data_IF_897381777697
#
_entry.id   IF_897381777697
#
_cell.length_a   1.000
_cell.length_b   1.000
_cell.length_c   1.000
_cell.angle_alpha   90.00
_cell.angle_beta   90.00
_cell.angle_gamma   90.00
#
_symmetry.space_group_name_H-M   'P 1'
#
loop_
_entity.id
_entity.type
_entity.pdbx_description
1 polymer ?
#
# COMPACT_ATOMS: atom_id res chain seq x y z
N UNK A 1 -0.18 31.98 13.58
CA UNK A 1 -1.09 31.43 12.95
C UNK A 1 -1.30 30.61 12.81
N UNK A 2 -2.33 29.65 13.06
CA UNK A 2 -2.63 28.25 13.08
C UNK A 2 -1.78 27.32 12.06
N UNK A 3 -0.97 26.23 12.01
CA UNK A 3 -0.53 25.07 11.05
C UNK A 3 -1.62 24.55 10.24
N UNK A 4 -1.57 25.13 8.61
CA UNK A 4 -2.71 24.75 7.46
C UNK A 4 -2.00 24.18 6.75
N UNK A 5 -0.93 23.79 6.55
CA UNK A 5 -0.31 22.86 5.16
C UNK A 5 -0.53 21.27 5.51
N UNK A 6 -1.69 20.95 5.66
CA UNK A 6 -2.14 19.24 5.61
C UNK A 6 -3.46 19.61 5.03
N UNK A 7 -4.15 18.54 4.72
CA UNK A 7 -5.21 17.68 4.20
C UNK A 7 -5.37 16.61 4.97
N UNK A 8 -6.58 16.18 5.57
CA UNK A 8 -6.95 14.97 6.71
C UNK A 8 -8.29 15.02 6.92
N UNK A 9 -9.20 14.75 6.90
CA UNK A 9 -10.31 14.13 7.67
C UNK A 9 -10.70 15.04 8.40
N UNK A 10 -10.65 14.89 9.77
CA UNK A 10 -10.97 16.00 10.89
C UNK A 10 -9.55 16.02 11.68
N UNK A 11 -9.40 17.01 12.07
CA UNK A 11 -8.30 17.97 13.09
C UNK A 11 -8.63 17.44 14.81
N UNK A 12 -10.25 17.30 14.60
CA UNK A 12 -10.52 17.11 16.42
C UNK A 12 -10.28 15.93 16.27
N UNK A 13 -9.73 14.72 15.53
CA UNK A 13 -9.44 13.36 16.59
C UNK A 13 -8.06 13.16 16.79
N UNK A 14 -7.13 14.50 16.55
CA UNK A 14 -6.03 14.52 16.65
C UNK A 14 -5.60 13.87 18.13
N UNK A 15 -6.59 13.86 19.44
CA UNK A 15 -6.25 13.78 20.70
C UNK A 15 -6.56 12.21 21.02
N UNK A 16 -7.08 11.50 20.12
CA UNK A 16 -7.62 10.13 20.17
C UNK A 16 -6.15 9.42 19.39
N UNK A 17 -6.13 10.25 18.42
CA UNK A 17 -4.32 9.65 17.87
C UNK A 17 -3.24 9.66 18.47
N UNK A 18 -2.95 10.70 19.29
CA UNK A 18 -1.91 10.79 19.92
C UNK A 18 -2.61 10.07 21.24
N UNK A 19 -3.43 9.40 21.65
CA UNK A 19 -4.02 8.37 23.04
C UNK A 19 -3.25 6.86 22.47
N UNK A 20 -3.72 6.66 20.96
CA UNK A 20 -2.76 5.61 20.24
C UNK A 20 -1.38 5.56 19.68
N UNK A 21 -0.89 6.75 19.35
CA UNK A 21 0.58 7.14 19.80
C UNK A 21 1.01 6.72 20.80
N UNK A 22 0.78 6.97 21.82
CA UNK A 22 1.40 6.80 23.37
C UNK A 22 1.57 4.62 23.43
N UNK A 23 0.89 4.60 23.29
CA UNK A 23 -0.02 3.33 23.33
C UNK A 23 1.37 1.77 22.31
N UNK A 24 0.86 2.19 21.13
CA UNK A 24 1.96 2.57 19.87
C UNK A 24 3.32 2.23 20.76
N UNK A 25 4.17 3.10 21.01
CA UNK A 25 5.29 3.72 21.56
C UNK A 25 5.86 2.63 22.18
N UNK A 26 5.04 1.98 23.15
CA UNK A 26 5.47 0.57 24.46
C UNK A 26 5.80 -0.59 23.13
N UNK A 27 4.80 -0.74 22.13
CA UNK A 27 4.95 -1.73 21.01
C UNK A 27 6.00 -1.46 20.34
N UNK A 28 6.82 -0.34 20.02
CA UNK A 28 7.30 -0.05 19.21
C UNK A 28 8.87 -0.28 19.85
N UNK A 29 9.60 -1.06 20.31
CA UNK A 29 10.84 -0.45 21.11
C UNK A 29 12.23 -0.57 20.40
N UNK A 30 12.45 -0.55 19.07
CA UNK A 30 13.05 -0.46 17.99
C UNK A 30 13.20 0.95 17.39
N UNK A 31 12.01 1.55 17.00
CA UNK A 31 11.90 3.33 17.30
C UNK A 31 12.25 3.70 18.49
N UNK A 32 11.52 3.55 19.60
CA UNK A 32 12.26 4.06 20.67
C UNK A 32 13.48 4.23 20.99
N UNK A 33 14.28 2.69 20.97
CA UNK A 33 15.70 2.58 21.07
C UNK A 33 16.57 3.77 20.27
N UNK A 34 15.72 3.71 18.85
CA UNK A 34 16.31 4.72 18.09
C UNK A 34 16.47 6.16 18.17
N UNK A 35 15.00 6.41 18.90
CA UNK A 35 15.05 7.58 19.18
C UNK A 35 16.34 8.25 20.43
N UNK A 36 16.18 7.09 21.36
CA UNK A 36 17.54 7.23 22.57
C UNK A 36 18.95 7.44 22.02
N UNK A 37 19.04 6.53 21.11
CA UNK A 37 20.65 6.27 20.64
C UNK A 37 21.16 7.52 19.98
N UNK A 38 20.20 7.74 18.88
CA UNK A 38 20.48 9.13 17.58
C UNK A 38 19.96 10.69 17.95
N UNK A 39 19.32 10.13 18.83
CA UNK A 39 18.21 11.60 19.09
C UNK A 39 19.06 12.88 19.50
N UNK A 40 19.85 12.84 19.97
CA UNK A 40 21.03 13.62 20.21
C UNK A 40 22.36 13.78 19.15
N UNK A 41 22.55 13.34 18.37
CA UNK A 41 23.02 13.50 17.29
C UNK A 41 22.54 13.66 15.96
N UNK A 42 21.00 13.89 15.96
CA UNK A 42 20.63 14.95 15.01
C UNK A 42 21.28 13.77 13.78
N UNK A 43 21.14 13.47 13.21
CA UNK A 43 21.73 12.59 12.00
C UNK A 43 21.05 12.54 10.87
N UNK A 44 19.86 13.23 11.10
CA UNK A 44 18.62 13.69 9.75
C UNK A 44 18.44 14.76 10.09
N UNK A 45 19.44 15.67 10.34
CA UNK A 45 19.31 17.18 10.47
C UNK A 45 19.68 17.60 9.16
N UNK A 46 18.78 18.72 8.41
CA UNK A 46 19.16 19.06 7.16
C UNK A 46 18.09 17.87 6.05
N UNK A 47 18.42 17.00 6.62
CA UNK A 47 17.22 15.86 5.80
C UNK A 47 15.94 16.57 5.40
N UNK A 48 15.57 16.72 4.45
CA UNK A 48 14.10 16.75 3.68
C UNK A 48 13.15 15.55 3.02
N UNK A 49 12.51 14.69 4.33
CA UNK A 49 12.12 13.38 3.83
C UNK A 49 10.45 13.55 2.93
N UNK A 50 9.92 13.31 2.11
CA UNK A 50 8.70 13.02 1.41
C UNK A 50 8.76 11.67 1.40
N UNK A 51 7.51 11.34 2.62
CA UNK A 51 7.39 9.67 2.74
C UNK A 51 5.40 9.83 2.40
N UNK A 52 5.61 8.65 1.06
CA UNK A 52 4.72 8.15 0.94
C UNK A 52 4.49 6.82 1.10
N UNK A 53 3.56 6.23 2.36
CA UNK A 53 3.43 5.19 3.51
C UNK A 53 2.23 5.34 3.74
N UNK A 54 1.42 3.61 4.08
CA UNK A 54 0.30 4.34 4.64
C UNK A 54 0.00 4.80 6.19
N UNK A 55 -0.98 5.59 5.96
CA UNK A 55 -0.77 7.09 7.30
C UNK A 55 -1.79 6.43 8.16
N UNK A 56 -0.94 5.71 9.09
CA UNK A 56 -1.48 5.04 10.48
C UNK A 56 -0.09 5.49 11.33
N UNK A 57 -1.17 4.70 12.75
CA UNK A 57 -0.52 4.88 14.30
C UNK A 57 1.10 4.93 14.25
N UNK A 58 1.09 3.43 13.36
CA UNK A 58 2.72 2.64 13.18
C UNK A 58 3.60 3.51 12.86
N UNK A 59 3.12 4.11 11.38
CA UNK A 59 3.08 5.58 10.58
C UNK A 59 3.52 6.50 11.46
N UNK A 60 2.60 7.04 12.33
CA UNK A 60 2.92 8.14 12.92
C UNK A 60 4.05 7.72 14.30
N UNK A 61 4.28 6.99 14.82
CA UNK A 61 5.41 6.48 15.36
C UNK A 61 6.83 7.03 14.38
N UNK A 62 6.64 5.91 13.17
CA UNK A 62 7.72 6.29 12.77
C UNK A 62 7.82 8.04 12.28
N UNK A 63 7.11 8.50 12.02
CA UNK A 63 7.44 9.86 11.15
C UNK A 63 7.59 11.16 12.64
N UNK A 64 7.32 10.87 13.85
CA UNK A 64 7.73 11.25 15.10
C UNK A 64 9.39 10.96 14.99
N UNK A 65 9.74 9.60 14.82
CA UNK A 65 11.28 9.31 14.91
C UNK A 65 11.63 10.15 14.50
N UNK A 66 11.46 9.83 12.81
CA UNK A 66 12.44 11.40 11.77
C UNK A 66 12.81 12.45 12.43
N UNK A 67 11.61 13.00 12.90
CA UNK A 67 11.56 14.42 13.27
C UNK A 67 12.12 14.14 14.53
N UNK A 68 12.37 13.47 15.15
CA UNK A 68 13.00 13.06 16.81
C UNK A 68 14.82 12.90 16.26
N UNK A 69 15.26 12.94 15.35
CA UNK A 69 16.55 12.35 14.34
C UNK A 69 16.90 13.36 13.65
N UNK A 70 16.34 14.43 13.71
CA UNK A 70 16.26 15.78 13.16
C UNK A 70 15.34 16.46 11.59
N UNK A 71 14.58 15.14 11.02
CA UNK A 71 14.37 15.36 10.02
C UNK A 71 13.28 16.71 9.74
N UNK A 72 13.01 17.43 8.57
CA UNK A 72 12.10 17.45 8.21
C UNK A 72 11.37 17.04 7.21
N UNK A 73 9.97 17.02 7.78
CA UNK A 73 9.39 15.58 7.23
C UNK A 73 7.92 16.06 6.43
N UNK A 74 7.45 15.33 5.26
CA UNK A 74 5.76 15.56 4.41
C UNK A 74 5.52 14.07 3.93
N UNK A 75 3.95 13.89 4.08
CA UNK A 75 3.65 12.77 4.27
C UNK A 75 2.47 12.49 3.29
N UNK A 76 1.95 11.66 2.43
CA UNK A 76 0.73 11.02 2.22
C UNK A 76 0.72 9.59 2.28
N UNK A 77 -0.35 9.00 2.26
CA UNK A 77 -0.87 7.65 2.17
C UNK A 77 -0.02 7.23 1.20
N UNK A 78 0.13 5.91 0.67
CA UNK A 78 0.38 5.19 -0.28
C UNK A 78 -1.08 4.33 -1.17
N UNK A 79 -2.09 4.44 -0.23
CA UNK A 79 -3.18 3.56 -0.31
C UNK A 79 -4.53 4.42 0.14
N UNK A 80 -5.68 4.34 -0.97
CA UNK A 80 -6.31 5.45 -0.58
C UNK A 80 -7.43 4.82 0.51
N UNK A 81 -7.22 3.46 0.80
CA UNK A 81 -7.91 3.39 2.18
C UNK A 81 -7.62 2.61 3.54
N UNK A 82 -6.25 3.02 3.23
CA UNK A 82 -5.28 2.47 4.07
C UNK A 82 -5.19 3.26 5.76
N UNK A 83 -5.06 4.60 5.40
CA UNK A 83 -5.47 6.08 6.06
C UNK A 83 -6.18 5.67 7.37
N UNK A 84 -5.60 5.76 8.79
CA UNK A 84 -6.25 6.22 9.79
C UNK A 84 -6.24 7.39 10.00
N UNK A 85 -7.94 8.37 10.31
CA UNK A 85 -7.57 9.74 10.11
C UNK A 85 -7.62 9.88 11.36
N UNK A 86 -7.58 9.75 12.75
CA UNK A 86 -7.06 9.88 13.96
C UNK A 86 -5.53 10.02 13.77
N UNK A 87 -4.46 9.34 13.60
CA UNK A 87 -3.36 9.42 12.91
C UNK A 87 -2.98 9.95 12.35
N UNK A 88 -3.07 10.84 11.20
CA UNK A 88 -3.36 11.58 10.39
C UNK A 88 -3.43 12.84 11.22
N UNK A 89 -4.20 12.97 11.91
CA UNK A 89 -5.05 14.27 13.00
C UNK A 89 -3.90 14.38 13.65
N UNK A 90 -3.33 13.36 14.32
CA UNK A 90 -2.54 13.74 15.72
C UNK A 90 -0.58 14.15 15.05
N UNK A 91 -0.40 13.62 13.45
CA UNK A 91 0.54 13.79 13.25
C UNK A 91 0.40 15.84 12.44
N UNK A 92 -1.00 15.93 12.24
CA UNK A 92 -0.79 17.43 11.44
C UNK A 92 -0.79 18.00 12.63
N UNK A 93 -1.38 18.28 13.92
CA UNK A 93 -1.72 18.75 14.81
C UNK A 93 -0.16 19.07 15.53
N UNK A 94 0.14 18.24 15.41
CA UNK A 94 2.09 17.80 15.67
C UNK A 94 3.28 18.74 14.83
N UNK A 95 2.15 19.56 13.97
CA UNK A 95 2.86 20.63 13.08
C UNK A 95 3.71 19.87 12.04
N UNK A 96 3.40 19.08 11.35
CA UNK A 96 4.10 17.87 10.29
C UNK A 96 3.23 17.61 9.42
N UNK A 97 3.02 18.21 7.88
CA UNK A 97 2.50 18.16 6.84
C UNK A 97 1.97 16.83 6.43
N UNK A 98 0.57 16.57 6.37
CA UNK A 98 -0.08 14.92 5.94
C UNK A 98 -1.23 15.65 5.20
N UNK A 99 -1.20 14.63 4.17
CA UNK A 99 -2.14 14.91 2.80
C UNK A 99 -2.31 13.38 3.02
N UNK A 100 -3.85 12.81 3.67
CA UNK A 100 -3.86 11.27 3.86
C UNK A 100 -5.59 11.31 4.51
N UNK A 101 -6.68 10.91 3.56
CA UNK A 101 -7.82 10.73 3.89
C UNK A 101 -8.30 9.42 3.62
N UNK A 102 -8.62 8.56 4.66
CA UNK A 102 -9.43 7.42 4.48
C UNK A 102 -10.88 6.91 3.27
N UNK A 103 -10.54 6.78 2.26
CA UNK A 103 -11.15 7.09 1.39
C UNK A 103 -11.23 8.36 0.03
N UNK A 104 -10.26 8.38 0.05
CA UNK A 104 -9.96 9.09 -0.28
C UNK A 104 -9.80 9.06 -2.00
N UNK A 105 -10.08 10.03 -3.01
CA UNK A 105 -10.48 9.51 -4.56
C UNK A 105 -8.81 9.42 -5.06
N UNK A 106 -8.63 8.46 -6.43
CA UNK A 106 -7.87 8.41 -6.93
C UNK A 106 -7.14 9.94 -7.93
N UNK A 107 -7.97 11.02 -7.98
CA UNK A 107 -7.24 12.05 -8.02
C UNK A 107 -6.70 13.25 -6.76
N UNK A 108 -7.66 12.94 -5.68
CA UNK A 108 -6.89 13.56 -4.24
C UNK A 108 -5.42 12.60 -3.64
N UNK A 109 -5.56 11.20 -4.61
CA UNK A 109 -4.25 10.69 -4.08
C UNK A 109 -2.72 10.98 -4.40
N UNK A 110 -3.20 11.57 -6.17
CA UNK A 110 -2.08 11.86 -6.88
C UNK A 110 -2.23 13.27 -6.57
N UNK A 111 -2.85 14.01 -6.29
CA UNK A 111 -3.05 15.93 -5.63
C UNK A 111 -1.89 15.25 -4.36
N UNK A 112 -2.38 14.31 -3.70
CA UNK A 112 -1.07 14.70 -2.28
C UNK A 112 -0.14 13.82 -2.26
N UNK A 113 0.10 12.94 -3.43
CA UNK A 113 1.34 12.65 -3.79
C UNK A 113 2.61 14.16 -4.38
N UNK A 114 1.38 14.92 -4.83
CA UNK A 114 2.53 16.19 -5.87
C UNK A 114 2.76 17.22 -4.27
N UNK A 115 1.80 17.21 -3.62
CA UNK A 115 2.03 18.25 -2.22
C UNK A 115 2.98 17.49 -1.08
N UNK A 116 3.01 16.18 -1.21
CA UNK A 116 4.45 15.96 -0.23
C UNK A 116 6.04 15.99 -0.80
N UNK A 117 6.13 17.09 -2.28
CA UNK A 117 6.74 17.47 -2.72
C UNK A 117 7.16 18.58 -2.62
N UNK A 118 5.83 19.66 -2.28
CA UNK A 118 5.41 20.89 -1.99
C UNK A 118 6.33 21.60 -1.11
N UNK A 119 7.40 21.66 -0.39
CA UNK A 119 7.99 22.72 0.60
C UNK A 119 7.58 24.09 0.55
N UNK A 120 7.02 24.95 1.48
CA UNK A 120 6.61 26.03 1.57
C UNK A 120 7.50 27.18 1.69
N UNK A 121 8.75 26.80 1.86
CA UNK A 121 9.76 27.52 1.35
C UNK A 121 10.37 27.45 0.07
N UNK A 122 10.16 26.59 -0.83
CA UNK A 122 10.27 26.49 -1.82
C UNK A 122 11.68 25.42 -2.01
N UNK A 123 12.16 25.11 -0.90
CA UNK A 123 13.13 23.75 -1.16
C UNK A 123 12.70 22.85 -1.63
N UNK A 124 13.64 21.98 -1.80
CA UNK A 124 13.42 20.34 -2.26
C UNK A 124 13.60 19.33 -1.58
N UNK A 125 12.99 17.90 -1.45
CA UNK A 125 12.99 17.09 -0.83
C UNK A 125 14.35 16.52 -1.37
N UNK A 126 14.74 15.86 -0.74
CA UNK A 126 16.46 15.37 -0.50
C UNK A 126 16.61 14.00 -0.44
N UNK A 127 15.40 13.16 0.09
CA UNK A 127 15.57 12.08 0.68
C UNK A 127 13.98 11.42 0.53
N UNK A 128 13.39 10.47 -0.10
CA UNK A 128 11.94 9.54 -0.18
C UNK A 128 12.26 8.37 0.72
N UNK A 129 10.96 8.61 1.12
CA UNK A 129 10.62 7.30 1.97
C UNK A 129 9.53 6.59 1.48
N UNK A 130 9.69 5.64 0.51
CA UNK A 130 8.18 5.06 -0.16
C UNK A 130 7.88 3.36 0.33
N UNK A 131 6.70 3.21 -0.33
CA UNK A 131 5.72 2.24 -0.04
C UNK A 131 5.34 1.78 -1.48
N UNK A 132 5.67 0.97 -2.50
CA UNK A 132 5.18 0.60 -3.62
C UNK A 132 6.06 1.42 -4.70
N UNK A 133 6.43 2.22 -4.36
CA UNK A 133 7.30 3.24 -5.37
C UNK A 133 6.85 4.47 -6.32
N UNK A 134 5.37 4.60 -5.57
CA UNK A 134 4.81 5.82 -6.48
C UNK A 134 5.21 6.69 -6.31
N UNK A 135 5.73 8.11 -5.16
CA UNK A 135 6.46 8.84 -5.20
C UNK A 135 7.83 8.70 -6.13
N UNK A 136 8.50 7.75 -5.97
CA UNK A 136 9.80 7.69 -6.95
C UNK A 136 9.23 7.65 -8.44
N UNK A 137 7.60 6.77 -8.77
CA UNK A 137 7.36 6.91 -9.77
C UNK A 137 7.24 8.19 -10.50
N UNK A 138 6.62 8.65 -9.41
CA UNK A 138 6.00 10.26 -9.77
C UNK A 138 7.36 10.93 -10.30
N UNK A 139 8.38 10.89 -9.39
CA UNK A 139 8.80 12.07 -9.93
C UNK A 139 9.67 11.80 -11.28
N UNK A 140 10.33 10.59 -11.31
CA UNK A 140 11.30 9.90 -12.51
C UNK A 140 10.32 9.98 -13.86
N UNK A 141 8.96 10.07 -14.17
CA UNK A 141 7.99 9.84 -15.31
C UNK A 141 7.98 10.92 -15.18
N UNK A 142 7.73 11.94 -14.51
CA UNK A 142 7.64 13.98 -14.66
C UNK A 142 8.68 14.03 -15.62
N UNK A 143 9.95 13.66 -15.07
CA UNK A 143 10.81 14.65 -15.28
C UNK A 143 12.36 13.63 -17.12
N UNK A 144 11.00 12.19 -17.48
CA UNK A 144 11.27 12.12 -18.41
C UNK A 144 10.60 13.15 -19.46
N UNK A 145 8.88 13.07 -18.84
CA UNK A 145 8.30 13.61 -19.73
C UNK A 145 8.76 15.36 -20.21
N UNK A 146 9.15 16.37 -19.18
CA UNK A 146 10.31 17.06 -18.97
C UNK A 146 11.47 17.01 -20.04
N UNK A 147 12.07 16.03 -20.19
CA UNK A 147 12.92 15.32 -20.99
C UNK A 147 12.49 14.92 -22.43
N UNK A 148 11.40 15.16 -22.68
CA UNK A 148 10.31 15.28 -24.26
C UNK A 148 10.11 13.21 -24.22
N UNK A 149 9.91 12.74 -23.48
CA UNK A 149 9.54 10.98 -23.64
C UNK A 149 8.22 11.46 -23.25
N UNK A 150 7.13 12.23 -23.93
CA UNK A 150 5.53 12.82 -23.55
C UNK A 150 4.97 11.80 -23.61
N UNK A 151 5.24 10.39 -25.03
CA UNK A 151 4.36 9.55 -25.14
C UNK A 151 4.29 8.89 -24.17
N UNK A 152 4.90 8.58 -22.85
CA UNK A 152 5.00 7.48 -21.48
C UNK A 152 3.46 8.14 -20.91
N UNK A 153 2.50 9.40 -20.85
CA UNK A 153 1.69 10.15 -19.97
C UNK A 153 0.50 9.89 -21.51
N UNK A 154 0.52 9.76 -22.28
CA UNK A 154 -0.43 9.53 -23.47
C UNK A 154 -1.38 8.52 -23.40
N UNK A 155 -1.62 7.33 -23.00
CA UNK A 155 -2.34 6.60 -22.80
C UNK A 155 -1.86 5.36 -21.94
N UNK A 156 -3.00 6.12 -21.01
CA UNK A 156 -3.58 5.13 -19.51
C UNK A 156 -4.05 4.01 -19.91
N UNK A 157 -3.85 2.91 -19.72
CA UNK A 157 -3.93 1.38 -19.59
C UNK A 157 -4.72 1.07 -18.45
N UNK A 158 -4.58 1.76 -17.81
CA UNK A 158 -6.03 1.84 -16.20
C UNK A 158 -6.77 2.95 -15.58
N UNK A 159 -7.36 2.83 -14.63
CA UNK A 159 -8.14 3.82 -14.22
C UNK A 159 -7.00 4.94 -13.43
N UNK A 160 -6.32 4.12 -12.00
CA UNK A 160 -5.27 4.87 -11.51
C UNK A 160 -4.26 5.67 -12.57
N UNK A 161 -3.70 5.21 -13.83
CA UNK A 161 -2.88 5.81 -14.61
C UNK A 161 -3.88 7.07 -15.04
N UNK A 162 -5.40 7.16 -15.73
CA UNK A 162 -5.12 8.00 -16.10
C UNK A 162 -5.40 9.58 -15.03
N UNK A 163 -5.37 9.45 -13.76
CA UNK A 163 -5.62 10.28 -12.89
C UNK A 163 -3.82 10.84 -12.50
N UNK A 164 -2.91 10.01 -12.51
CA UNK A 164 -1.68 9.47 -12.59
C UNK A 164 -0.87 11.04 -13.50
N UNK A 165 -1.51 10.49 -14.79
CA UNK A 165 -0.75 11.15 -15.95
C UNK A 165 -1.67 12.60 -16.11
N UNK A 166 -2.76 12.54 -15.19
CA UNK A 166 -3.66 14.46 -15.13
C UNK A 166 -3.03 15.24 -14.33
N UNK A 167 -2.34 14.58 -13.43
CA UNK A 167 -1.54 14.82 -12.21
C UNK A 167 -0.55 15.58 -12.63
N UNK A 168 0.56 14.64 -13.57
CA UNK A 168 1.59 14.89 -13.79
C UNK A 168 1.61 16.59 -15.12
N UNK A 169 0.37 16.09 -16.20
CA UNK A 169 -0.01 17.30 -17.01
C UNK A 169 -0.35 18.80 -16.41
N UNK A 170 -1.08 18.17 -14.91
CA UNK A 170 -0.75 19.81 -14.21
C UNK A 170 0.15 19.98 -13.60
N UNK A 171 0.73 19.20 -13.06
CA UNK A 171 2.48 19.98 -12.33
C UNK A 171 3.11 20.73 -13.49
N UNK A 172 3.26 19.58 -14.74
CA UNK A 172 3.69 20.32 -15.69
C UNK A 172 3.75 21.49 -16.36
N UNK A 173 2.55 21.42 -16.37
CA UNK A 173 2.00 23.26 -16.54
C UNK A 173 1.96 24.71 -15.48
N UNK A 174 1.96 23.80 -14.20
CA UNK A 174 2.38 24.70 -13.58
C UNK A 174 3.48 25.26 -12.98
N UNK A 175 4.33 24.75 -13.06
CA UNK A 175 5.82 24.97 -12.70
C UNK A 175 6.93 23.94 -13.76
N UNK A 176 7.18 24.20 -14.94
CA UNK A 176 7.58 23.78 -15.84
C UNK A 176 9.18 23.69 -15.40
N UNK A 177 10.07 22.62 -15.67
CA UNK A 177 10.85 22.01 -15.22
C UNK A 177 11.46 21.84 -13.74
N UNK A 178 10.57 21.49 -12.69
CA UNK A 178 10.24 20.97 -11.30
C UNK A 178 10.41 19.91 -11.34
N UNK A 179 9.76 19.21 -12.08
CA UNK A 179 10.29 17.70 -11.85
C UNK A 179 11.98 17.29 -12.07
N UNK A 180 12.59 18.21 -13.11
CA UNK A 180 14.08 17.61 -13.41
C UNK A 180 15.01 17.69 -11.99
N UNK A 181 13.91 18.92 -11.37
CA UNK A 181 14.80 19.94 -10.31
C UNK A 181 14.88 18.86 -8.99
N UNK A 182 13.33 18.60 -8.77
CA UNK A 182 13.17 17.22 -8.08
C UNK A 182 14.36 16.37 -7.88
N UNK A 183 14.23 16.03 -9.28
CA UNK A 183 14.94 14.79 -9.68
C UNK A 183 16.28 14.71 -8.99
N UNK A 184 17.05 15.99 -9.64
CA UNK A 184 18.37 16.20 -9.23
C UNK A 184 19.07 16.67 -7.89
N UNK A 185 17.75 16.48 -6.85
CA UNK A 185 17.66 17.26 -5.22
C UNK A 185 18.13 16.13 -4.38
N UNK A 186 17.16 14.63 -5.47
CA UNK A 186 17.16 13.51 -4.49
C UNK A 186 18.91 12.52 -4.31
N UNK A 187 18.79 11.98 -2.89
CA UNK A 187 19.94 11.41 -2.53
C UNK A 187 19.61 10.23 -2.79
N UNK A 188 18.73 10.01 -2.03
CA UNK A 188 18.64 8.34 -2.24
C UNK A 188 17.11 8.19 -2.10
N UNK A 189 16.41 6.75 -2.01
CA UNK A 189 15.44 6.16 -1.80
C UNK A 189 15.75 5.08 -0.78
N UNK A 190 14.54 4.79 0.47
CA UNK A 190 14.65 4.04 1.05
C UNK A 190 12.88 3.31 0.78
N UNK A 191 12.86 1.94 -0.12
CA UNK A 191 11.54 1.48 -0.43
C UNK A 191 11.69 0.00 0.21
N UNK A 192 10.23 0.01 0.82
CA UNK A 192 9.33 -0.61 1.75
C UNK A 192 9.05 -2.15 1.35
N UNK A 193 8.48 -2.38 -0.10
CA UNK A 193 7.25 -3.68 -0.71
C UNK A 193 8.26 -4.58 -1.63
N UNK A 194 8.22 -5.99 -1.68
CA UNK A 194 8.42 -6.27 -2.59
C UNK A 194 7.86 -5.60 -4.33
N UNK A 195 7.01 -4.80 -4.32
CA UNK A 195 6.71 -4.74 -5.59
C UNK A 195 7.00 -3.29 -5.75
N UNK A 196 7.67 -2.48 -4.82
CA UNK A 196 8.37 -1.00 -5.07
C UNK A 196 9.79 -1.62 -5.27
N UNK A 197 9.88 -2.65 -4.90
CA UNK A 197 11.85 -3.02 -4.99
C UNK A 197 11.69 -3.42 -6.30
N UNK A 198 10.53 -4.45 -7.12
CA UNK A 198 10.96 -4.44 -8.45
C UNK A 198 10.65 -3.41 -9.49
N UNK A 199 9.90 -2.68 -8.67
CA UNK A 199 9.65 -1.46 -9.97
C UNK A 199 11.45 -0.63 -10.22
N UNK A 200 12.12 -0.47 -8.51
CA UNK A 200 13.45 -0.18 -8.58
C UNK A 200 14.21 -0.96 -9.32
N UNK A 201 14.62 -2.65 -9.36
CA UNK A 201 15.58 -3.27 -10.13
C UNK A 201 14.98 -3.18 -11.66
N UNK A 202 13.94 -2.97 -11.52
CA UNK A 202 13.57 -2.87 -13.41
C UNK A 202 13.90 -1.23 -14.25
N UNK A 203 14.27 -0.25 -13.10
CA UNK A 203 14.83 1.07 -12.88
C UNK A 203 16.30 0.72 -13.26
N UNK A 204 17.16 0.14 -12.58
CA UNK A 204 18.47 -0.26 -12.63
C UNK A 204 18.83 -1.20 -13.81
N UNK A 205 18.03 -1.88 -14.18
CA UNK A 205 18.12 -2.70 -15.18
C UNK A 205 18.22 -1.72 -16.60
N UNK A 206 17.46 -0.77 -16.38
CA UNK A 206 17.27 -0.21 -17.93
C UNK A 206 18.32 1.13 -17.35
N UNK A 207 19.09 1.32 -16.90
CA UNK A 207 19.58 2.55 -16.77
C UNK A 207 19.33 3.79 -16.04
N UNK A 208 17.87 3.62 -15.25
CA UNK A 208 16.84 4.50 -15.51
C UNK A 208 16.69 5.14 -14.25
N UNK A 209 17.45 4.42 -13.08
CA UNK A 209 17.80 4.99 -11.63
C UNK A 209 18.74 5.74 -11.20
N UNK A 210 18.33 7.64 -11.07
CA UNK A 210 19.64 8.56 -10.96
C UNK A 210 20.25 8.54 -9.49
N UNK A 211 19.91 7.39 -8.59
CA UNK A 211 20.18 7.81 -7.04
C UNK A 211 20.44 6.44 -6.57
N UNK A 212 20.68 6.46 -4.99
CA UNK A 212 20.83 5.21 -4.74
C UNK A 212 19.83 4.73 -4.07
N UNK A 213 19.21 3.69 -4.13
CA UNK A 213 18.07 2.74 -4.12
C UNK A 213 18.32 1.98 -2.37
N UNK A 214 17.97 2.10 -1.19
CA UNK A 214 17.97 0.94 -0.14
C UNK A 214 16.53 -0.09 -0.64
N UNK A 215 16.60 -0.68 -0.69
CA UNK A 215 15.98 -2.25 -0.64
C UNK A 215 15.55 -2.60 0.71
N UNK A 216 14.85 -2.04 1.60
CA UNK A 216 14.08 -2.26 2.58
C UNK A 216 13.47 -3.48 2.88
N UNK A 217 12.91 -3.54 1.99
CA UNK A 217 12.14 -5.22 2.25
C UNK A 217 12.74 -6.21 2.16
N UNK A 218 13.73 -6.56 1.56
CA UNK A 218 14.59 -7.71 1.56
C UNK A 218 15.60 -7.97 3.08
N UNK A 219 15.73 -7.19 3.91
CA UNK A 219 16.11 -7.08 5.31
C UNK A 219 15.26 -8.30 5.81
N UNK A 220 16.26 -9.00 6.51
CA UNK A 220 15.71 -10.50 7.05
C UNK A 220 14.09 -10.10 8.20
N UNK A 221 14.73 -8.76 8.76
CA UNK A 221 13.83 -8.26 9.60
C UNK A 221 12.14 -7.75 9.21
N UNK A 222 12.50 -7.42 8.05
CA UNK A 222 11.45 -7.12 7.31
C UNK A 222 10.62 -7.95 6.59
N UNK A 223 11.08 -8.75 5.72
CA UNK A 223 10.79 -9.57 4.80
C UNK A 223 10.33 -11.09 5.72
N UNK A 224 10.86 -11.60 6.51
CA UNK A 224 10.43 -12.45 7.39
C UNK A 224 9.59 -12.18 8.67
N UNK A 225 9.42 -11.00 9.03
CA UNK A 225 8.37 -10.66 10.25
C UNK A 225 7.33 -9.95 9.90
N UNK A 226 7.39 -8.83 9.11
CA UNK A 226 6.33 -8.27 8.38
C UNK A 226 5.35 -8.78 7.51
N UNK A 227 5.58 -9.09 6.29
CA UNK A 227 5.10 -9.62 5.52
C UNK A 227 4.78 -11.42 5.53
N UNK A 228 5.18 -11.87 6.85
CA UNK A 228 4.82 -13.02 7.00
C UNK A 228 3.60 -12.97 8.53
N UNK A 229 4.22 -12.39 9.87
CA UNK A 229 3.64 -12.51 10.82
C UNK A 229 2.48 -10.87 10.79
N UNK A 230 2.96 -10.20 10.60
CA UNK A 230 1.92 -8.97 10.33
C UNK A 230 0.59 -9.54 8.74
N UNK A 231 0.72 -10.02 8.20
CA UNK A 231 -0.19 -10.85 7.10
C UNK A 231 -0.89 -11.69 8.25
N UNK A 232 -0.17 -12.01 9.07
CA UNK A 232 -1.01 -13.38 9.85
C UNK A 232 -1.52 -13.04 10.82
N UNK A 233 -1.25 -12.23 11.27
CA UNK A 233 -2.43 -11.10 12.63
C UNK A 233 -3.21 -10.23 11.79
N UNK A 234 -2.75 -9.56 10.40
CA UNK A 234 -3.63 -8.86 9.85
C UNK A 234 -5.04 -9.32 8.95
N UNK A 235 -4.62 -10.46 8.65
CA UNK A 235 -5.41 -10.82 6.89
C UNK A 235 -6.75 -11.01 7.60
N UNK A 236 -6.87 -12.42 9.07
CA UNK A 236 -8.40 -12.62 9.44
C UNK A 236 -9.02 -11.59 9.98
N UNK A 237 -8.28 -11.01 10.50
CA UNK A 237 -8.76 -9.58 11.35
C UNK A 237 -9.25 -8.51 10.19
N UNK A 238 -9.04 -8.38 9.36
CA UNK A 238 -10.05 -7.38 8.13
C UNK A 238 -10.83 -8.36 7.44
N UNK A 239 -10.89 -9.36 6.84
CA UNK A 239 -11.55 -10.54 6.88
C UNK A 239 -12.87 -10.43 7.95
N UNK A 240 -12.30 -10.57 9.07
CA UNK A 240 -13.76 -10.58 10.30
C UNK A 240 -14.48 -9.27 10.11
N UNK A 241 -13.58 -7.53 10.09
CA UNK A 241 -14.66 -6.77 10.50
C UNK A 241 -14.98 -6.19 9.02
N UNK A 242 -14.77 -6.89 8.14
CA UNK A 242 -15.61 -6.74 6.73
C UNK A 242 -16.72 -7.48 6.91
N UNK A 243 -16.64 -8.95 7.37
CA UNK A 243 -17.85 -9.85 7.04
C UNK A 243 -18.38 -10.28 8.07
N UNK A 244 -17.99 -10.22 9.37
CA UNK A 244 -18.47 -11.04 10.55
C UNK A 244 -18.25 -12.58 10.02
N UNK A 245 -17.24 -13.27 9.34
CA UNK A 245 -17.80 -14.36 8.36
C UNK A 245 -17.42 -15.41 9.64
N UNK A 246 -17.72 -16.14 9.96
CA UNK A 246 -17.32 -18.13 10.49
C UNK A 246 -16.13 -18.90 9.36
N UNK A 247 -15.21 -18.16 10.26
CA UNK A 247 -14.02 -18.81 9.48
C UNK A 247 -13.80 -20.76 9.27
N UNK A 248 -13.97 -21.02 10.88
CA UNK A 248 -13.93 -22.39 11.21
C UNK A 248 -14.49 -23.54 9.95
N UNK A 249 -14.36 -24.52 9.23
CA UNK A 249 -15.14 -25.01 8.17
C UNK A 249 -15.04 -24.52 6.97
N UNK A 250 -14.75 -23.50 6.72
CA UNK A 250 -14.71 -22.56 5.20
C UNK A 250 -13.72 -23.35 4.79
N UNK A 251 -13.56 -23.22 3.63
CA UNK A 251 -12.43 -23.36 2.32
C UNK A 251 -12.11 -22.22 2.23
N UNK A 252 -10.80 -21.63 2.25
CA UNK A 252 -9.95 -20.67 2.37
C UNK A 252 -9.28 -20.98 0.75
N UNK A 253 -8.95 -20.46 -0.33
CA UNK A 253 -7.65 -20.44 -0.93
C UNK A 253 -6.80 -18.71 -0.97
N UNK A 254 -5.63 -19.58 -0.95
CA UNK A 254 -4.65 -18.24 -1.22
C UNK A 254 -3.70 -18.22 -2.38
N UNK A 255 -4.47 -17.59 -3.08
CA UNK A 255 -3.12 -17.38 -3.99
C UNK A 255 -1.44 -16.93 -4.10
N UNK A 256 -0.79 -17.63 -4.92
CA UNK A 256 0.77 -17.47 -4.12
C UNK A 256 1.14 -17.64 -2.37
N UNK A 257 2.38 -18.01 -2.70
CA UNK A 257 3.01 -18.86 -1.00
C UNK A 257 4.08 -18.07 -0.92
N UNK A 258 4.31 -17.05 -1.42
CA UNK A 258 5.49 -16.28 -0.81
C UNK A 258 5.40 -15.78 0.89
N UNK A 259 6.38 -14.97 0.86
CA UNK A 259 6.34 -14.60 2.24
C UNK A 259 4.56 -13.70 3.27
N UNK A 260 3.97 -13.62 2.53
CA UNK A 260 2.49 -13.12 2.51
C UNK A 260 1.70 -14.28 2.86
N UNK A 261 1.51 -14.39 1.71
CA UNK A 261 1.16 -16.11 1.16
C UNK A 261 1.22 -17.05 1.96
N UNK A 262 2.57 -17.28 3.25
CA UNK A 262 2.35 -18.00 3.90
C UNK A 262 2.00 -17.64 5.37
N UNK A 263 2.18 -16.54 5.78
CA UNK A 263 1.16 -15.74 6.51
C UNK A 263 -0.04 -15.28 6.78
N UNK A 264 -0.70 -15.43 5.46
CA UNK A 264 -1.89 -15.59 5.22
C UNK A 264 -2.56 -16.81 5.46
N UNK A 265 -1.63 -18.17 4.72
CA UNK A 265 -2.78 -19.41 4.85
C UNK A 265 -2.32 -20.07 6.30
N UNK A 266 -1.21 -19.33 7.22
CA UNK A 266 -1.26 -19.34 8.73
C UNK A 266 -2.43 -19.02 9.70
N UNK A 267 -2.62 -17.73 9.45
CA UNK A 267 -3.49 -16.68 10.05
C UNK A 267 -5.41 -17.82 9.25
N UNK A 268 -5.54 -17.84 8.21
CA UNK A 268 -7.00 -19.17 7.96
C UNK A 268 -6.96 -19.80 8.48
N UNK A 269 -5.40 -20.72 8.84
CA UNK A 269 -5.97 -22.16 9.49
C UNK A 269 -5.85 -22.01 10.56
N UNK A 270 -5.33 -21.04 11.26
CA UNK A 270 -5.43 -21.21 12.88
C UNK A 270 -6.75 -20.34 13.50
N UNK A 271 -7.65 -19.90 12.53
CA UNK A 271 -8.99 -19.36 12.55
C UNK A 271 -9.72 -20.71 12.39
N UNK A 272 -9.38 -22.30 11.75
CA UNK A 272 -10.53 -23.01 11.50
C UNK A 272 -10.71 -23.58 10.11
N UNK A 273 -10.25 -22.09 9.03
CA UNK A 273 -10.35 -22.42 7.79
C UNK A 273 -9.38 -23.44 7.09
N UNK A 274 -9.94 -24.49 6.38
CA UNK A 274 -9.25 -25.35 5.36
C UNK A 274 -8.92 -24.65 4.35
N UNK A 275 -7.19 -24.53 4.19
CA UNK A 275 -7.02 -23.77 3.35
C UNK A 275 -6.22 -24.60 2.16
N UNK A 276 -6.32 -23.92 1.02
CA UNK A 276 -5.69 -24.68 -0.10
C UNK A 276 -5.04 -23.35 -0.85
N UNK A 277 -3.91 -24.04 -1.56
CA UNK A 277 -2.97 -22.59 -2.40
C UNK A 277 -2.84 -22.71 -3.53
N UNK A 278 -2.09 -22.03 -4.20
CA UNK A 278 -2.87 -21.65 -5.88
C UNK A 278 -0.78 -21.18 -6.01
N UNK A 279 0.37 -21.66 -6.70
CA UNK A 279 1.26 -21.21 -6.62
C UNK A 279 1.74 -21.76 -8.17
N UNK A 280 2.91 -20.34 -8.99
CA UNK A 280 3.62 -21.33 -9.93
C UNK A 280 4.97 -21.40 -9.63
N UNK A 281 5.33 -21.12 -8.70
CA UNK A 281 6.50 -21.16 -7.93
C UNK A 281 6.88 -22.86 -7.21
N UNK A 282 7.52 -24.23 -8.38
CA UNK A 282 7.36 -25.55 -7.72
C UNK A 282 8.07 -25.63 -6.07
N UNK A 283 9.09 -24.55 -5.86
CA UNK A 283 9.64 -24.75 -4.74
C UNK A 283 8.52 -24.36 -3.44
N UNK A 284 7.90 -23.13 -3.61
CA UNK A 284 6.91 -22.97 -2.47
C UNK A 284 5.55 -23.31 -2.89
N UNK A 285 5.30 -24.43 -4.02
CA UNK A 285 3.94 -25.24 -3.68
C UNK A 285 4.36 -26.31 -2.84
N UNK A 286 5.38 -26.99 -3.10
CA UNK A 286 6.16 -28.39 -2.40
C UNK A 286 6.14 -27.89 -0.66
N UNK A 287 6.60 -25.95 -0.72
CA UNK A 287 6.20 -25.95 0.96
C UNK A 287 5.20 -25.86 0.80
N UNK A 288 3.93 -25.21 0.87
CA UNK A 288 2.54 -25.74 1.12
C UNK A 288 2.40 -26.77 1.04
N UNK A 289 2.60 -27.66 0.33
CA UNK A 289 2.39 -28.97 0.76
C UNK A 289 2.61 -29.71 1.96
N UNK A 290 4.04 -29.43 1.83
CA UNK A 290 4.65 -30.15 3.44
C UNK A 290 3.80 -29.57 4.71
N UNK A 291 3.80 -27.99 4.64
CA UNK A 291 2.76 -27.26 5.44
C UNK A 291 1.23 -27.55 5.79
N UNK A 292 1.09 -28.87 4.88
CA UNK A 292 -0.01 -29.57 4.96
C UNK A 292 -1.53 -28.74 4.07
N UNK A 293 -0.71 -27.94 3.05
CA UNK A 293 -1.89 -27.30 2.25
C UNK A 293 -2.43 -28.05 0.95
N UNK A 294 -3.55 -27.86 0.40
CA UNK A 294 -3.39 -29.09 -1.08
C UNK A 294 -3.49 -27.57 -1.91
N UNK A 295 -2.53 -27.75 -2.54
CA UNK A 295 -2.20 -27.30 -4.10
C UNK A 295 -3.16 -27.46 -5.09
N UNK A 296 -3.22 -26.50 -5.41
CA UNK A 296 -4.46 -26.65 -6.89
C UNK A 296 -4.50 -25.41 -7.74
N UNK A 297 -4.71 -26.12 -8.92
CA UNK A 297 -5.59 -24.77 -9.37
C UNK A 297 -6.29 -23.77 -9.23
N UNK A 298 -6.80 -22.73 -9.40
CA UNK A 298 -8.05 -22.15 -9.00
C UNK A 298 -9.17 -22.45 -9.93
N UNK A 299 -9.62 -22.68 -11.07
CA UNK A 299 -10.17 -23.13 -12.30
C UNK A 299 -10.59 -24.78 -11.30
N UNK A 300 -9.88 -25.54 -10.24
CA UNK A 300 -10.23 -26.83 -9.76
C UNK A 300 -11.71 -26.79 -8.71
N UNK A 301 -11.15 -24.77 -8.03
CA UNK A 301 -12.05 -24.75 -6.60
C UNK A 301 -12.88 -23.82 -6.45
N UNK A 302 -12.63 -22.51 -7.82
CA UNK A 302 -13.83 -21.40 -7.55
C UNK A 302 -15.26 -22.08 -7.41
N UNK A 303 -15.41 -22.65 -8.08
CA UNK A 303 -16.90 -23.04 -7.76
C UNK A 303 -17.61 -23.63 -5.82
N UNK A 304 -16.27 -23.89 -5.19
CA UNK A 304 -16.60 -24.64 -4.08
C UNK A 304 -16.11 -23.91 -2.83
N UNK A 305 -14.98 -23.03 -3.08
CA UNK A 305 -14.20 -22.61 -1.84
C UNK A 305 -14.88 -21.01 -1.37
N UNK A 306 -15.14 -20.68 0.10
CA UNK A 306 -15.59 -19.45 0.30
C UNK A 306 -14.62 -18.44 0.61
N UNK A 307 -13.56 -18.45 0.42
CA UNK A 307 -12.66 -17.20 0.56
C UNK A 307 -12.21 -17.34 -0.36
N UNK A 308 -11.69 -16.24 -0.83
CA UNK A 308 -10.29 -16.32 -1.95
C UNK A 308 -9.57 -15.20 -1.33
N UNK A 309 -8.50 -15.65 -1.33
CA UNK A 309 -6.97 -14.19 -0.77
C UNK A 309 -6.20 -14.57 -1.56
N UNK A 310 -5.82 -13.36 -2.99
CA UNK A 310 -4.72 -13.05 -3.37
C UNK A 310 -3.37 -12.55 -2.71
N UNK A 311 -2.11 -12.61 -2.83
CA UNK A 311 -0.74 -12.36 -2.38
C UNK A 311 0.44 -12.76 -3.41
N UNK A 312 0.25 -12.70 -4.32
CA UNK A 312 1.38 -12.70 -5.82
C UNK A 312 2.10 -11.51 -6.37
N UNK A 313 1.74 -10.40 -5.70
CA UNK A 313 2.21 -9.08 -6.13
C UNK A 313 2.35 -9.26 -8.01
N UNK A 314 1.44 -10.42 -8.25
CA UNK A 314 1.70 -10.14 -9.79
C UNK A 314 -0.29 -9.23 -10.22
N UNK A 315 -0.87 -9.82 -11.61
CA UNK A 315 -1.83 -9.30 -12.56
C UNK A 315 -2.79 -10.17 -12.34
N UNK A 316 -4.04 -9.86 -12.37
CA UNK A 316 -5.13 -10.90 -13.53
C UNK A 316 -4.93 -12.32 -12.50
N UNK A 317 -4.88 -12.50 -11.17
CA UNK A 317 -4.72 -13.68 -10.56
C UNK A 317 -6.52 -14.15 -10.65
N UNK A 318 -7.29 -13.47 -10.36
CA UNK A 318 -8.59 -13.78 -9.96
C UNK A 318 -9.32 -12.94 -11.46
N UNK A 319 -9.79 -13.12 -12.58
CA UNK A 319 -10.45 -12.83 -13.82
C UNK A 319 -11.62 -12.90 -13.29
N UNK A 320 -12.07 -11.88 -14.10
CA UNK A 320 -14.17 -11.53 -13.98
C UNK A 320 -14.60 -13.22 -14.17
N UNK A 321 -14.08 -14.22 -15.34
CA UNK A 321 -14.97 -15.57 -15.22
C UNK A 321 -14.41 -16.28 -14.48
N UNK A 322 -13.42 -16.22 -13.70
CA UNK A 322 -13.36 -16.75 -12.15
C UNK A 322 -14.79 -16.43 -11.06
N UNK A 323 -14.62 -15.12 -11.25
CA UNK A 323 -15.52 -14.97 -10.04
C UNK A 323 -16.92 -14.77 -10.10
N UNK A 324 -17.66 -15.01 -11.41
CA UNK A 324 -18.66 -15.54 -12.20
C UNK A 324 -19.17 -16.99 -11.54
N UNK A 325 -18.01 -17.67 -11.82
CA UNK A 325 -18.37 -18.98 -10.90
C UNK A 325 -18.19 -19.22 -10.12
N UNK A 326 -17.89 -18.26 -9.00
CA UNK A 326 -17.74 -18.31 -7.76
C UNK A 326 -19.73 -18.71 -6.81
N UNK A 327 -19.17 -19.37 -6.02
CA UNK A 327 -20.90 -19.95 -5.62
C UNK A 327 -21.48 -18.38 -4.80
N UNK A 328 -22.69 -18.44 -4.57
CA UNK A 328 -22.98 -17.38 -3.80
C UNK A 328 -22.21 -16.76 -2.66
N UNK A 329 -22.50 -15.31 -2.10
CA UNK A 329 -21.62 -14.95 -0.98
C UNK A 329 -20.19 -15.87 -0.67
N UNK A 330 -19.72 -15.80 -1.64
CA UNK A 330 -18.14 -16.28 -1.93
C UNK A 330 -17.28 -14.87 -1.33
N UNK A 331 -16.92 -14.76 -0.60
CA UNK A 331 -15.73 -13.65 -0.03
C UNK A 331 -14.23 -13.45 -1.33
N UNK A 332 -14.25 -12.31 -1.46
CA UNK A 332 -12.96 -12.15 -2.77
C UNK A 332 -12.06 -10.32 -2.03
N UNK A 333 -10.99 -11.01 -1.62
CA UNK A 333 -10.10 -9.64 -1.01
C UNK A 333 -8.64 -9.80 -1.38
N UNK A 334 -7.78 -9.10 -1.67
CA UNK A 334 -6.50 -9.31 -1.76
C UNK A 334 -5.84 -8.14 -0.61
N UNK A 335 -4.27 -8.99 -0.62
CA UNK A 335 -3.23 -8.70 0.53
C UNK A 335 -1.99 -8.24 -0.51
N UNK A 336 -1.71 -8.29 -1.35
CA UNK A 336 -0.90 -7.82 -1.97
C UNK A 336 -0.86 -6.27 -2.21
N UNK A 337 -0.31 -5.88 -3.50
CA UNK A 337 0.11 -4.47 -3.15
C UNK A 337 -0.84 -3.35 -3.85
N UNK A 338 -1.17 -4.16 -5.06
CA UNK A 338 -1.60 -3.50 -6.12
C UNK A 338 -3.29 -3.97 -6.21
N UNK A 339 -4.18 -3.21 -6.63
CA UNK A 339 -5.72 -4.11 -6.82
C UNK A 339 -5.74 -5.22 -8.35
N UNK A 340 -5.02 -4.67 -8.67
CA UNK A 340 -5.06 -5.07 -10.16
C UNK A 340 -4.62 -7.11 -10.19
N UNK A 341 -4.22 -7.56 -8.79
CA UNK A 341 -4.24 -8.74 -8.55
C UNK A 341 -5.27 -9.83 -9.19
N UNK A 342 -7.07 -8.81 -9.07
CA UNK A 342 -8.03 -8.81 -9.41
C UNK A 342 -8.90 -8.19 -10.14
N UNK A 343 -9.88 -8.74 -11.27
CA UNK A 343 -10.13 -7.50 -12.50
C UNK A 343 -11.19 -7.18 -12.07
N UNK A 344 -11.03 -6.10 -10.90
CA UNK A 344 -12.08 -5.01 -10.81
C UNK A 344 -12.78 -4.42 -11.73
N UNK A 345 -11.59 -3.75 -12.31
CA UNK A 345 -12.02 -2.97 -13.64
C UNK A 345 -13.19 -3.83 -14.71
N UNK A 346 -12.72 -4.62 -14.99
CA UNK A 346 -14.23 -5.99 -15.33
C UNK A 346 -15.26 -6.29 -14.59
N UNK A 347 -15.42 -5.81 -13.16
CA UNK A 347 -16.52 -5.75 -12.67
C UNK A 347 -17.63 -4.65 -12.81
N UNK A 348 -17.22 -3.74 -13.29
CA UNK A 348 -17.76 -2.11 -13.44
C UNK A 348 -19.57 -2.00 -14.02
N UNK A 349 -19.74 -3.18 -14.58
CA UNK A 349 -21.07 -3.37 -15.42
C UNK A 349 -21.89 -4.03 -14.98
N UNK A 350 -21.54 -4.89 -13.61
CA UNK A 350 -22.57 -5.56 -12.51
C UNK A 350 -23.09 -4.72 -11.81
N UNK A 351 -23.99 -5.29 -10.96
CA UNK A 351 -25.16 -4.46 -10.01
C UNK A 351 -23.92 -4.90 -8.93
N UNK A 352 -23.98 -3.50 -8.47
CA UNK A 352 -22.82 -3.16 -7.47
C UNK A 352 -24.20 -2.74 -6.26
N UNK A 353 -23.71 -3.35 -4.77
CA UNK A 353 -24.70 -3.01 -3.58
C UNK A 353 -23.80 -2.50 -2.71
N UNK A 354 -23.63 -1.16 -2.51
CA UNK A 354 -22.52 -1.04 -1.46
C UNK A 354 -23.19 -1.48 0.23
N UNK A 355 -22.54 -2.26 1.23
CA UNK A 355 -22.91 -3.22 1.64
C UNK A 355 -22.32 -1.40 3.67
N UNK A 356 -20.96 -1.23 3.28
CA UNK A 356 -20.17 -0.43 4.06
C UNK A 356 -19.15 -0.66 3.35
N UNK A 357 -18.26 1.12 4.28
CA UNK A 357 -17.72 1.56 3.75
C UNK A 357 -16.12 0.25 3.24
N UNK A 358 -15.68 -0.23 2.44
CA UNK A 358 -14.73 -1.57 1.64
C UNK A 358 -15.44 -2.66 1.68
N UNK A 359 -16.80 -3.06 2.00
CA UNK A 359 -17.46 -3.69 1.53
C UNK A 359 -18.46 -3.75 0.27
N UNK A 360 -18.72 -4.22 -0.71
CA UNK A 360 -19.33 -3.89 -1.67
C UNK A 360 -19.80 -5.58 -2.08
N UNK A 361 -20.98 -5.31 -2.38
CA UNK A 361 -21.96 -6.92 -2.71
C UNK A 361 -21.79 -6.89 -4.73
N UNK A 362 -21.56 -8.09 -5.04
CA UNK A 362 -21.37 -7.81 -6.77
C UNK A 362 -22.11 -8.94 -6.97
N UNK A 363 -23.23 -8.40 -7.85
CA UNK A 363 -24.72 -9.85 -8.72
C UNK A 363 -24.52 -9.53 -10.01
N UNK A 364 -24.10 -11.12 -10.30
CA UNK A 364 -23.93 -11.89 -11.61
C UNK A 364 -24.92 -11.87 -12.27
N UNK A 365 -25.24 -11.83 -13.49
CA UNK A 365 -26.38 -12.31 -14.16
C UNK A 365 -27.13 -13.21 -13.66
N UNK A 366 -26.51 -15.09 -13.67
CA UNK A 366 -26.73 -15.93 -13.43
C UNK A 366 -27.55 -15.85 -11.74
N UNK A 367 -27.24 -14.61 -10.90
CA UNK A 367 -28.46 -14.06 -9.85
C UNK A 367 -27.47 -14.96 -8.80
N UNK A 368 -26.47 -15.01 -8.61
CA UNK A 368 -25.04 -15.57 -7.66
C UNK A 368 -24.45 -13.83 -7.17
N UNK A 369 -23.86 -13.90 -5.81
CA UNK A 369 -23.44 -12.47 -5.20
C UNK A 369 -22.22 -13.01 -4.73
N UNK A 370 -21.05 -11.74 -5.15
CA UNK A 370 -19.84 -12.25 -4.59
C UNK A 370 -19.80 -11.13 -3.27
N UNK A 371 -19.08 -10.94 -2.24
CA UNK A 371 -18.54 -9.78 -1.77
C UNK A 371 -17.26 -9.80 -2.07
N UNK A 372 -17.23 -8.56 -2.18
CA UNK A 372 -15.27 -7.77 -2.40
C UNK A 372 -15.19 -6.96 -1.33
N UNK A 373 -14.15 -6.99 -0.92
CA UNK A 373 -13.19 -6.38 0.18
C UNK A 373 -12.41 -5.24 -0.58
N UNK A 374 -12.04 -4.38 0.07
CA UNK A 374 -11.66 -3.36 -0.18
C UNK A 374 -11.32 -3.01 -1.90
#
# INVERSE_FOLDING_TARGET
MAFNDYKIADISLADWGRKELTIAETEMPGLMSTRAEYGKSQPLKGARITGSLHMTIQTGVLIETLTALGAEVRWASCNIFSTQDHAAAAIAKAGIPVFAVKGESLEEYWDYTDKIFQWTDGGLTNMILDDGGDATMYILIGARVEAGETAIIEKPESEEEIYFFAQIKKRLAASPGWFTKQRAAIKGVTEETTTGVNRLYRLVEKGLLPFPAINVNDSVTKSKFDNKYGCKESLVDGIRRATDTMMAGKVAVVCGYGDVGKGSAASLQGAGARVKVTEVDPICALQACMDGYEVVTLEDVVKTADIFITTTGNKDIIRVDHMRDMKDMAIVGNIGHFDNEIQVAGLKNFKWDNIKPQVDMVTFPGGNRMILLS
#
